data_IF_083346402871
#
_entry.id   IF_083346402871
#
_cell.length_a   1.000
_cell.length_b   1.000
_cell.length_c   1.000
_cell.angle_alpha   90.00
_cell.angle_beta   90.00
_cell.angle_gamma   90.00
#
_symmetry.space_group_name_H-M   'P 1'
#
loop_
_entity.id
_entity.type
_entity.pdbx_description
1 polymer ?
#
# COMPACT_ATOMS: atom_id res chain seq x y z
N UNK A 1 -33.89 -47.34 -7.97
CA UNK A 1 -31.84 -46.96 -7.72
C UNK A 1 -31.64 -45.80 -9.21
N UNK A 2 -30.74 -44.76 -8.55
CA UNK A 2 -30.10 -44.61 -7.40
C UNK A 2 -30.09 -43.47 -7.07
N UNK A 3 -30.08 -43.23 -6.02
CA UNK A 3 -30.35 -41.75 -4.80
C UNK A 3 -29.13 -40.76 -5.06
N UNK A 4 -29.25 -39.60 -5.73
CA UNK A 4 -27.81 -38.71 -5.73
C UNK A 4 -28.66 -37.83 -4.45
N UNK A 5 -27.25 -37.24 -3.65
CA UNK A 5 -27.19 -36.42 -2.87
C UNK A 5 -27.03 -35.01 -3.56
N UNK A 6 -28.20 -34.07 -3.41
CA UNK A 6 -28.47 -32.73 -3.94
C UNK A 6 -27.54 -32.00 -2.76
N UNK A 7 -26.99 -30.49 -3.02
CA UNK A 7 -26.01 -30.09 -2.29
C UNK A 7 -26.76 -29.58 -1.13
N UNK A 8 -25.53 -29.00 -0.20
CA UNK A 8 -26.24 -27.19 0.63
C UNK A 8 -27.25 -27.64 1.48
N UNK A 9 -27.38 -28.49 2.59
CA UNK A 9 -29.27 -28.49 3.13
C UNK A 9 -29.26 -27.24 4.22
N UNK A 10 -30.28 -27.13 3.74
CA UNK A 10 -31.11 -25.76 4.32
C UNK A 10 -30.87 -26.03 6.07
N UNK A 11 -30.29 -24.82 6.64
CA UNK A 11 -30.12 -24.79 8.05
C UNK A 11 -31.20 -23.84 8.68
N UNK A 12 -31.93 -24.78 9.25
CA UNK A 12 -33.43 -24.49 10.21
C UNK A 12 -32.83 -23.77 11.04
N UNK A 13 -32.80 -23.38 12.32
CA UNK A 13 -32.11 -22.55 13.77
C UNK A 13 -33.21 -23.31 14.34
N UNK A 14 -32.25 -24.47 15.37
CA UNK A 14 -32.89 -25.03 16.56
C UNK A 14 -32.02 -25.47 17.63
N UNK A 15 -31.73 -24.87 18.53
CA UNK A 15 -31.05 -25.27 19.91
C UNK A 15 -31.25 -26.98 20.36
N UNK A 16 -30.31 -27.57 20.68
CA UNK A 16 -30.33 -28.61 21.77
C UNK A 16 -30.61 -29.85 21.99
N UNK A 17 -29.75 -30.62 22.45
CA UNK A 17 -29.39 -32.08 23.32
C UNK A 17 -29.54 -33.33 22.93
N UNK A 18 -28.44 -34.11 23.34
CA UNK A 18 -28.05 -35.61 24.02
C UNK A 18 -27.95 -36.81 22.67
N UNK A 19 -27.09 -37.16 22.62
CA UNK A 19 -26.22 -38.97 22.62
C UNK A 19 -27.35 -40.00 21.89
N UNK A 20 -27.17 -39.91 20.68
CA UNK A 20 -26.76 -42.06 20.50
C UNK A 20 -25.59 -41.94 19.89
N UNK A 21 -24.33 -43.16 20.10
CA UNK A 21 -23.51 -43.70 19.58
C UNK A 21 -24.04 -44.44 18.35
N UNK A 22 -23.33 -43.95 16.87
CA UNK A 22 -22.89 -45.69 15.84
C UNK A 22 -21.86 -45.37 15.20
N UNK A 23 -21.00 -46.41 15.29
CA UNK A 23 -19.98 -46.43 14.64
C UNK A 23 -20.32 -47.01 13.51
N UNK A 24 -20.28 -45.70 12.27
CA UNK A 24 -20.12 -46.23 11.06
C UNK A 24 -18.98 -45.46 10.32
N UNK A 25 -17.98 -45.44 9.59
CA UNK A 25 -16.84 -45.23 9.30
C UNK A 25 -16.80 -44.86 7.42
N UNK A 26 -17.77 -43.06 7.10
CA UNK A 26 -17.20 -42.94 6.09
C UNK A 26 -16.35 -41.53 6.28
N UNK A 27 -15.28 -41.48 5.05
CA UNK A 27 -14.81 -40.78 5.16
C UNK A 27 -15.97 -39.27 5.47
N UNK A 28 -14.89 -38.72 6.27
CA UNK A 28 -15.54 -36.96 6.39
C UNK A 28 -14.37 -36.46 4.89
N UNK A 29 -15.40 -36.27 3.87
CA UNK A 29 -15.26 -34.96 3.20
C UNK A 29 -15.41 -33.57 4.18
N UNK A 30 -14.53 -33.12 5.02
CA UNK A 30 -14.56 -32.01 5.68
C UNK A 30 -15.22 -30.87 4.74
N UNK A 31 -16.85 -31.06 4.83
CA UNK A 31 -17.25 -29.36 4.28
C UNK A 31 -16.61 -28.38 4.91
N UNK A 32 -16.46 -27.97 3.75
CA UNK A 32 -15.57 -26.45 4.57
C UNK A 32 -17.22 -25.30 4.95
N UNK A 33 -17.52 -24.96 6.39
CA UNK A 33 -18.26 -24.06 6.71
C UNK A 33 -17.62 -22.62 6.76
N UNK A 34 -17.41 -22.09 5.68
CA UNK A 34 -17.25 -20.89 5.61
C UNK A 34 -18.10 -19.58 6.38
N UNK A 35 -18.37 -19.36 7.98
CA UNK A 35 -18.84 -18.64 8.48
C UNK A 35 -18.99 -16.83 7.54
N UNK A 36 -20.32 -16.32 6.82
CA UNK A 36 -19.70 -15.36 5.99
C UNK A 36 -20.07 -14.13 6.91
N UNK A 37 -19.52 -13.00 6.53
CA UNK A 37 -19.03 -11.88 7.15
C UNK A 37 -20.56 -11.00 7.50
N UNK A 38 -21.96 -11.40 6.39
CA UNK A 38 -23.33 -10.80 6.27
C UNK A 38 -24.43 -12.21 6.08
N UNK A 39 -25.30 -11.81 6.99
CA UNK A 39 -26.23 -12.53 6.32
C UNK A 39 -27.01 -12.20 4.96
N UNK A 40 -26.36 -13.69 4.40
CA UNK A 40 -26.71 -13.65 2.72
C UNK A 40 -27.92 -14.61 2.92
N UNK A 41 -28.57 -14.32 2.04
CA UNK A 41 -29.82 -14.89 1.43
C UNK A 41 -28.71 -16.51 0.73
N UNK A 42 -29.75 -17.39 1.24
CA UNK A 42 -29.02 -18.59 1.18
C UNK A 42 -29.77 -19.34 -0.16
N UNK A 43 -30.45 -18.78 -0.99
CA UNK A 43 -31.25 -19.04 -2.26
C UNK A 43 -31.05 -17.97 -3.36
N UNK A 44 -29.94 -17.13 -2.94
CA UNK A 44 -29.85 -16.58 -4.22
C UNK A 44 -27.76 -16.92 -4.16
N UNK A 45 -27.77 -17.19 -5.55
CA UNK A 45 -26.20 -18.38 -5.90
C UNK A 45 -25.16 -16.84 -5.56
N UNK A 46 -25.66 -15.27 -6.22
CA UNK A 46 -24.96 -13.85 -6.26
C UNK A 46 -24.44 -13.59 -4.96
N UNK A 47 -25.68 -13.24 -4.25
CA UNK A 47 -25.71 -13.03 -3.00
C UNK A 47 -24.44 -13.60 -2.02
N UNK A 48 -24.61 -15.13 -2.09
CA UNK A 48 -23.68 -16.07 -1.52
C UNK A 48 -22.08 -15.80 -2.08
N UNK A 49 -21.90 -15.85 -3.69
CA UNK A 49 -20.40 -15.54 -4.19
C UNK A 49 -20.11 -13.93 -3.37
N UNK A 50 -21.23 -13.20 -3.67
CA UNK A 50 -20.15 -11.64 -2.96
C UNK A 50 -20.16 -11.65 -1.59
N UNK A 51 -20.39 -12.32 -0.73
CA UNK A 51 -20.60 -12.61 0.64
C UNK A 51 -19.14 -13.23 0.90
N UNK A 52 -18.94 -14.22 0.47
CA UNK A 52 -17.80 -15.01 0.25
C UNK A 52 -16.62 -14.16 -0.20
N UNK A 53 -16.48 -13.62 -1.48
CA UNK A 53 -15.80 -12.59 -1.72
C UNK A 53 -15.31 -11.11 -0.75
N UNK A 54 -16.45 -10.92 0.24
CA UNK A 54 -16.18 -10.04 0.89
C UNK A 54 -15.50 -10.89 2.10
N UNK A 55 -15.89 -11.68 2.58
CA UNK A 55 -14.89 -12.59 3.78
C UNK A 55 -13.91 -12.72 3.31
N UNK A 56 -13.34 -13.23 1.93
CA UNK A 56 -11.93 -13.06 1.32
C UNK A 56 -11.09 -11.90 1.87
N UNK A 57 -11.67 -10.77 1.13
CA UNK A 57 -11.00 -9.40 1.15
C UNK A 57 -10.76 -8.85 2.60
N UNK A 58 -11.60 -8.92 3.47
CA UNK A 58 -11.70 -8.67 4.86
C UNK A 58 -10.35 -9.96 5.77
N UNK A 59 -10.74 -10.94 5.31
CA UNK A 59 -9.04 -11.76 5.99
C UNK A 59 -7.74 -11.55 5.04
N UNK A 60 -7.01 -11.91 5.92
CA UNK A 60 -5.36 -11.86 5.36
C UNK A 60 -4.92 -11.93 3.49
N UNK A 61 -6.11 -12.33 2.82
CA UNK A 61 -6.79 -12.76 1.45
C UNK A 61 -5.22 -13.85 1.13
N UNK A 62 -4.93 -14.34 1.55
CA UNK A 62 -3.23 -15.71 1.95
C UNK A 62 -4.55 -17.12 1.86
N UNK A 63 -5.76 -17.11 2.17
CA UNK A 63 -6.42 -18.19 2.35
C UNK A 63 -7.11 -18.76 0.88
N UNK A 64 -5.74 -19.84 0.29
CA UNK A 64 -6.27 -20.06 -1.21
C UNK A 64 -7.66 -21.17 -0.92
N UNK A 65 -8.20 -21.77 0.16
CA UNK A 65 -9.20 -22.88 0.04
C UNK A 65 -10.54 -21.71 -0.14
N UNK A 66 -10.48 -20.58 0.40
CA UNK A 66 -11.55 -19.42 -0.02
C UNK A 66 -11.27 -18.84 -1.13
N UNK A 67 -10.13 -18.61 -1.69
CA UNK A 67 -10.23 -18.43 -3.19
C UNK A 67 -10.64 -19.45 -4.36
N UNK A 68 -10.08 -20.62 -3.87
CA UNK A 68 -10.91 -21.45 -4.68
C UNK A 68 -12.27 -22.02 -5.00
N UNK A 69 -12.88 -21.98 -3.46
CA UNK A 69 -14.12 -22.07 -3.54
C UNK A 69 -14.94 -20.77 -4.05
N UNK A 70 -14.37 -19.73 -4.10
CA UNK A 70 -14.99 -18.53 -4.96
C UNK A 70 -14.78 -19.17 -6.41
N UNK A 71 -13.54 -19.40 -7.09
CA UNK A 71 -13.72 -19.44 -8.38
C UNK A 71 -14.87 -20.99 -8.70
N UNK A 72 -14.92 -21.72 -8.11
CA UNK A 72 -15.33 -23.14 -8.18
C UNK A 72 -17.36 -22.55 -7.96
N UNK A 73 -17.81 -21.43 -7.28
CA UNK A 73 -18.92 -20.76 -7.25
C UNK A 73 -19.14 -19.91 -8.53
N UNK A 74 -18.08 -19.94 -9.03
CA UNK A 74 -18.00 -18.77 -10.27
C UNK A 74 -18.09 -19.97 -11.81
N UNK A 75 -17.55 -20.78 -11.68
CA UNK A 75 -18.03 -21.87 -12.67
C UNK A 75 -19.27 -22.36 -12.42
N UNK A 76 -19.78 -23.03 -10.93
CA UNK A 76 -21.20 -23.51 -11.07
C UNK A 76 -22.15 -22.27 -11.57
N UNK A 77 -21.77 -21.10 -11.42
CA UNK A 77 -23.07 -20.11 -11.43
C UNK A 77 -23.11 -20.05 -12.90
N UNK A 78 -21.87 -19.54 -13.56
CA UNK A 78 -21.74 -20.13 -15.15
C UNK A 78 -22.05 -20.96 -15.58
N UNK A 79 -22.17 -22.52 -15.19
CA UNK A 79 -22.70 -23.56 -15.98
C UNK A 79 -24.10 -23.57 -15.68
N UNK A 80 -24.95 -23.44 -14.54
CA UNK A 80 -26.27 -23.14 -14.17
C UNK A 80 -26.87 -22.22 -14.68
N UNK A 81 -26.50 -20.91 -15.36
CA UNK A 81 -27.45 -19.82 -15.53
C UNK A 81 -27.75 -20.08 -16.66
N UNK A 82 -29.23 -19.49 -16.86
CA UNK A 82 -29.96 -19.83 -18.38
C UNK A 82 -28.87 -19.65 -19.23
N UNK A 83 -28.72 -18.45 -19.48
CA UNK A 83 -28.04 -17.60 -20.52
C UNK A 83 -26.64 -18.89 -20.95
N UNK A 84 -26.00 -19.69 -20.35
CA UNK A 84 -25.24 -20.40 -20.63
C UNK A 84 -25.80 -21.73 -20.79
N UNK A 85 -26.86 -22.08 -20.95
CA UNK A 85 -27.31 -23.57 -21.21
C UNK A 85 -28.00 -24.52 -20.05
N UNK A 86 -28.11 -23.53 -18.88
CA UNK A 86 -28.04 -24.20 -18.10
C UNK A 86 -29.99 -23.96 -17.08
N UNK A 87 -30.08 -24.48 -15.86
CA UNK A 87 -31.95 -24.53 -15.53
C UNK A 87 -31.85 -23.08 -14.13
N UNK A 88 -30.68 -23.21 -13.91
CA UNK A 88 -30.94 -21.81 -13.03
C UNK A 88 -31.61 -20.13 -13.38
N UNK A 89 -32.43 -19.78 -12.79
CA UNK A 89 -32.85 -18.26 -13.46
C UNK A 89 -31.20 -17.00 -12.65
N UNK A 90 -30.69 -17.36 -13.30
CA UNK A 90 -29.51 -16.54 -12.63
C UNK A 90 -28.87 -15.30 -13.57
N UNK A 91 -29.61 -14.17 -13.53
CA UNK A 91 -28.65 -12.72 -14.15
C UNK A 91 -27.69 -12.37 -13.70
N UNK A 92 -26.04 -12.70 -14.13
CA UNK A 92 -24.83 -12.02 -14.09
C UNK A 92 -24.79 -10.87 -14.33
N UNK A 93 -23.80 -10.66 -13.46
CA UNK A 93 -23.60 -8.91 -13.67
C UNK A 93 -22.19 -8.67 -13.88
N UNK A 94 -21.93 -7.30 -14.43
CA UNK A 94 -20.49 -7.12 -13.96
C UNK A 94 -19.62 -7.10 -13.15
N UNK A 95 -20.61 -6.96 -11.41
CA UNK A 95 -19.74 -7.08 -10.70
C UNK A 95 -19.34 -8.83 -10.43
N UNK A 96 -20.27 -9.63 -10.60
CA UNK A 96 -19.66 -11.31 -11.30
C UNK A 96 -18.53 -11.68 -11.95
N UNK A 97 -18.61 -11.50 -13.02
CA UNK A 97 -17.31 -11.31 -14.24
C UNK A 97 -16.16 -10.47 -13.45
N UNK A 98 -16.54 -9.79 -12.54
CA UNK A 98 -14.96 -8.49 -11.94
C UNK A 98 -14.76 -9.83 -10.82
N UNK A 99 -15.07 -9.88 -10.06
CA UNK A 99 -14.96 -10.65 -8.91
C UNK A 99 -14.01 -12.08 -9.83
N UNK A 100 -14.80 -12.53 -10.47
CA UNK A 100 -14.27 -13.90 -11.11
C UNK A 100 -12.83 -13.32 -11.89
N UNK A 101 -13.10 -12.34 -12.46
CA UNK A 101 -11.46 -12.42 -13.36
C UNK A 101 -10.37 -11.91 -12.25
N UNK A 102 -10.51 -11.07 -11.06
CA UNK A 102 -9.80 -10.82 -9.78
C UNK A 102 -9.34 -12.32 -9.08
N UNK A 103 -10.31 -13.27 -9.01
CA UNK A 103 -10.43 -14.81 -8.49
C UNK A 103 -9.29 -15.37 -9.07
N UNK A 104 -9.00 -15.83 -10.61
CA UNK A 104 -7.98 -16.13 -10.79
C UNK A 104 -6.75 -15.46 -10.95
N UNK A 105 -6.45 -14.33 -11.01
CA UNK A 105 -5.78 -13.53 -10.86
C UNK A 105 -3.93 -13.97 -10.72
N UNK A 106 -4.06 -14.17 -9.40
CA UNK A 106 -3.25 -14.80 -8.98
C UNK A 106 -2.17 -16.31 -9.25
N UNK A 107 -3.52 -16.85 -9.69
CA UNK A 107 -2.25 -18.65 -10.72
C UNK A 107 -2.53 -18.49 -12.39
N UNK A 108 -3.30 -17.59 -12.81
CA UNK A 108 -4.09 -17.46 -14.35
C UNK A 108 -4.34 -15.97 -14.89
N UNK A 109 -3.65 -15.61 -14.87
CA UNK A 109 -3.43 -14.12 -15.37
C UNK A 109 -4.09 -13.84 -16.88
N UNK A 110 -3.96 -14.98 -17.72
CA UNK A 110 -4.44 -14.88 -19.06
C UNK A 110 -6.37 -15.53 -19.34
N UNK A 111 -6.39 -16.30 -18.02
CA UNK A 111 -7.71 -16.87 -17.90
C UNK A 111 -8.96 -15.90 -17.03
N UNK A 112 -8.09 -14.66 -16.17
CA UNK A 112 -8.66 -13.58 -15.49
C UNK A 112 -9.00 -12.52 -16.75
N UNK A 113 -7.92 -12.27 -17.70
CA UNK A 113 -8.04 -11.71 -18.86
C UNK A 113 -9.36 -12.09 -19.33
N UNK A 114 -9.41 -13.27 -19.80
CA UNK A 114 -10.15 -13.72 -21.10
C UNK A 114 -11.73 -13.80 -20.46
N UNK A 115 -11.64 -14.04 -19.10
CA UNK A 115 -13.32 -13.90 -18.29
C UNK A 115 -13.55 -12.28 -18.41
N UNK A 116 -12.58 -11.58 -17.98
CA UNK A 116 -13.32 -9.83 -18.13
C UNK A 116 -13.37 -9.57 -19.65
N UNK A 117 -12.65 -9.78 -20.83
CA UNK A 117 -13.63 -9.53 -22.12
C UNK A 117 -14.69 -10.58 -22.16
N UNK A 118 -14.93 -11.17 -21.55
CA UNK A 118 -16.32 -12.21 -21.67
C UNK A 118 -17.65 -11.08 -21.06
N UNK A 119 -16.73 -10.50 -19.83
CA UNK A 119 -17.51 -9.15 -19.34
C UNK A 119 -18.07 -8.27 -19.96
N UNK A 120 -16.90 -7.89 -20.69
CA UNK A 120 -16.87 -6.25 -21.74
C UNK A 120 -17.53 -7.05 -23.00
N UNK A 121 -17.56 -8.27 -23.49
CA UNK A 121 -18.26 -8.89 -24.53
C UNK A 121 -20.12 -9.03 -24.18
N UNK A 122 -20.34 -8.79 -22.77
CA UNK A 122 -21.67 -8.82 -22.09
C UNK A 122 -21.92 -7.34 -21.95
N UNK A 123 -21.17 -6.42 -20.97
CA UNK A 123 -21.52 -5.58 -20.77
C UNK A 123 -21.29 -3.95 -21.17
N UNK A 124 -20.62 -4.34 -22.35
CA UNK A 124 -20.33 -3.17 -23.33
C UNK A 124 -18.94 -2.68 -22.85
N UNK A 125 -17.80 -2.17 -23.69
CA UNK A 125 -16.75 -1.71 -23.63
C UNK A 125 -16.56 -0.44 -22.50
N UNK A 126 -17.68 0.15 -22.64
CA UNK A 126 -17.87 1.34 -21.49
C UNK A 126 -18.39 0.94 -20.08
N UNK A 127 -18.52 0.01 -20.05
CA UNK A 127 -18.64 -0.63 -18.23
C UNK A 127 -17.16 -0.75 -17.40
N UNK A 128 -18.11 1.25 -16.64
CA UNK A 128 -16.83 1.47 -15.88
C UNK A 128 -16.12 0.43 -14.74
N UNK A 129 -16.88 -0.59 -14.15
CA UNK A 129 -16.37 -1.24 -13.14
C UNK A 129 -15.60 -2.28 -13.53
N UNK A 130 -15.98 -2.97 -15.18
CA UNK A 130 -14.48 -3.58 -15.70
C UNK A 130 -13.50 -2.81 -16.10
N UNK A 131 -13.67 -1.54 -16.38
CA UNK A 131 -12.25 -0.91 -16.70
C UNK A 131 -11.66 -0.64 -15.80
N UNK A 132 -11.91 -0.44 -14.31
CA UNK A 132 -11.36 -0.81 -12.95
C UNK A 132 -10.39 -1.53 -12.73
N UNK A 133 -11.36 -2.70 -13.04
CA UNK A 133 -10.99 -3.83 -12.27
C UNK A 133 -10.01 -4.54 -13.65
N UNK A 134 -10.02 -4.19 -15.03
CA UNK A 134 -8.93 -4.06 -16.03
C UNK A 134 -7.26 -3.14 -15.47
N UNK A 135 -7.86 -2.20 -14.88
CA UNK A 135 -6.71 -1.54 -13.71
C UNK A 135 -5.85 -2.45 -13.31
N UNK A 136 -7.19 -3.12 -12.37
CA UNK A 136 -6.26 -3.40 -11.09
C UNK A 136 -5.34 -4.94 -11.71
N UNK A 137 -5.87 -5.48 -12.54
CA UNK A 137 -5.44 -6.95 -13.24
C UNK A 137 -3.81 -6.16 -14.49
N UNK A 138 -4.12 -4.73 -14.73
CA UNK A 138 -2.78 -4.37 -15.29
C UNK A 138 -1.24 -4.10 -14.21
N UNK A 139 -2.14 -3.60 -13.00
CA UNK A 139 -1.29 -3.39 -11.84
C UNK A 139 -0.58 -4.54 -11.68
N UNK A 140 -1.34 -5.44 -10.83
CA UNK A 140 -0.90 -7.17 -10.80
C UNK A 140 0.23 -7.68 -11.63
N UNK A 141 -0.71 -7.23 -12.77
CA UNK A 141 0.45 -7.82 -13.96
C UNK A 141 1.76 -7.58 -13.78
N UNK A 142 1.92 -5.82 -14.04
CA UNK A 142 3.10 -4.75 -13.75
C UNK A 142 3.99 -5.52 -12.46
N UNK A 143 3.71 -5.83 -11.34
CA UNK A 143 3.68 -6.53 -10.33
C UNK A 143 4.80 -7.47 -10.39
N UNK A 144 3.66 -8.24 -10.82
CA UNK A 144 4.35 -10.07 -10.66
C UNK A 144 5.11 -10.52 -11.73
N UNK A 145 4.66 -10.44 -13.11
CA UNK A 145 5.54 -10.59 -14.85
C UNK A 145 6.44 -9.88 -14.83
N UNK A 146 6.63 -8.59 -14.41
CA UNK A 146 7.85 -7.44 -14.80
C UNK A 146 8.54 -7.19 -13.73
N UNK A 147 8.26 -6.20 -12.36
CA UNK A 147 8.99 -5.86 -11.82
C UNK A 147 9.28 -7.52 -10.99
N UNK A 148 8.72 -7.87 -10.38
CA UNK A 148 9.37 -9.10 -9.69
C UNK A 148 10.07 -10.20 -10.51
N UNK A 149 10.15 -10.16 -11.96
CA UNK A 149 11.41 -10.96 -12.36
C UNK A 149 12.67 -9.93 -12.76
N UNK A 150 12.67 -8.86 -12.54
CA UNK A 150 13.66 -7.98 -12.78
C UNK A 150 14.83 -8.62 -11.53
N UNK A 151 16.10 -7.69 -12.24
CA UNK A 151 17.01 -7.79 -11.30
C UNK A 151 17.70 -6.31 -11.47
N UNK A 152 18.98 -6.13 -10.85
CA UNK A 152 19.32 -4.65 -11.12
C UNK A 152 20.65 -4.54 -12.80
N UNK A 153 20.36 -5.76 -13.29
CA UNK A 153 21.10 -6.02 -14.26
C UNK A 153 20.38 -5.87 -15.99
N UNK A 154 18.98 -6.20 -15.24
CA UNK A 154 18.09 -6.38 -16.32
C UNK A 154 17.85 -5.36 -17.50
N UNK A 155 17.33 -5.94 -18.66
CA UNK A 155 17.70 -5.20 -19.61
C UNK A 155 16.15 -4.54 -20.48
N UNK A 156 15.94 -3.33 -21.06
CA UNK A 156 14.11 -3.06 -21.55
C UNK A 156 14.07 -4.34 -22.74
N UNK A 157 14.89 -4.75 -23.64
CA UNK A 157 14.59 -6.14 -24.62
C UNK A 157 13.75 -7.04 -23.85
N UNK A 158 14.30 -7.82 -22.34
CA UNK A 158 13.63 -8.63 -21.90
C UNK A 158 12.74 -8.78 -21.52
N UNK A 159 12.53 -7.56 -21.19
CA UNK A 159 10.71 -6.78 -20.63
C UNK A 159 10.09 -6.30 -21.51
N UNK A 160 9.77 -6.29 -22.54
CA UNK A 160 9.02 -5.56 -23.96
C UNK A 160 7.45 -5.37 -23.38
N UNK A 161 6.99 -3.87 -23.61
CA UNK A 161 5.76 -3.73 -23.29
C UNK A 161 5.29 -3.29 -21.86
N UNK A 162 6.26 -2.80 -21.03
CA UNK A 162 6.58 -2.50 -19.84
C UNK A 162 5.30 -1.01 -20.23
N UNK A 163 6.04 0.05 -20.42
CA UNK A 163 5.72 1.03 -20.87
C UNK A 163 4.01 1.60 -21.32
N UNK A 164 3.63 0.59 -22.02
CA UNK A 164 2.56 0.09 -22.83
C UNK A 164 1.62 0.10 -22.04
N UNK A 165 1.71 -0.84 -21.12
CA UNK A 165 1.22 -1.42 -19.78
C UNK A 165 0.58 0.27 -18.77
N UNK A 166 1.68 1.22 -18.21
CA UNK A 166 1.33 1.87 -17.58
C UNK A 166 0.25 2.99 -18.60
N UNK A 167 0.77 3.39 -20.04
CA UNK A 167 -0.16 3.99 -20.46
C UNK A 167 -1.64 3.49 -20.62
N UNK A 168 -1.61 2.15 -20.93
CA UNK A 168 -3.21 1.43 -21.05
C UNK A 168 -3.64 1.47 -19.97
N UNK A 169 -3.13 1.38 -18.60
CA UNK A 169 -4.08 1.88 -17.26
C UNK A 169 -4.26 3.57 -17.03
N UNK A 170 -3.66 4.24 -17.52
CA UNK A 170 -3.76 5.45 -17.61
C UNK A 170 -4.92 6.37 -18.17
N UNK A 171 -4.59 5.24 -19.39
CA UNK A 171 -6.37 5.53 -20.61
C UNK A 171 -7.42 4.62 -19.91
N UNK A 172 -7.52 3.40 -19.64
CA UNK A 172 -8.49 2.80 -18.85
C UNK A 172 -8.78 3.45 -17.77
N UNK A 173 -8.35 3.94 -16.77
CA UNK A 173 -8.26 4.73 -15.36
C UNK A 173 -9.19 5.95 -15.58
N UNK A 174 -8.78 7.03 -17.11
CA UNK A 174 -8.95 8.72 -17.36
C UNK A 174 -10.54 8.14 -17.87
N UNK A 175 -10.64 7.37 -18.72
CA UNK A 175 -11.84 7.10 -19.89
C UNK A 175 -13.10 6.19 -18.29
N UNK A 176 -12.63 5.60 -17.51
CA UNK A 176 -13.42 5.44 -16.35
C UNK A 176 -14.02 6.79 -15.43
N UNK A 177 -13.19 7.48 -15.15
CA UNK A 177 -13.87 8.65 -14.63
C UNK A 177 -14.38 9.79 -15.76
N UNK A 178 -13.82 9.66 -16.93
CA UNK A 178 -14.75 10.57 -17.86
C UNK A 178 -16.41 10.09 -18.01
N UNK A 179 -16.25 8.94 -18.07
CA UNK A 179 -17.43 8.34 -18.15
C UNK A 179 -18.46 8.15 -16.83
N UNK A 180 -17.93 8.30 -15.71
CA UNK A 180 -18.38 8.37 -14.41
C UNK A 180 -19.13 10.51 -14.78
N UNK A 181 -18.50 10.71 -15.25
CA UNK A 181 -18.77 12.40 -15.50
C UNK A 181 -19.92 12.59 -16.31
N UNK A 182 -19.69 12.15 -17.37
CA UNK A 182 -20.76 12.32 -18.38
C UNK A 182 -21.92 11.32 -17.82
N UNK A 183 -22.22 10.98 -16.76
CA UNK A 183 -23.55 10.59 -16.09
C UNK A 183 -23.70 10.78 -14.99
N UNK A 184 -22.61 11.58 -14.44
CA UNK A 184 -22.94 12.06 -13.05
C UNK A 184 -22.90 11.15 -11.87
N UNK A 185 -22.41 10.11 -12.70
CA UNK A 185 -22.55 8.61 -11.32
C UNK A 185 -21.54 8.26 -10.64
N UNK A 186 -20.85 8.85 -9.41
CA UNK A 186 -19.78 8.19 -9.12
C UNK A 186 -19.66 7.35 -7.68
N UNK A 187 -21.06 6.08 -7.77
CA UNK A 187 -21.24 5.76 -7.09
C UNK A 187 -20.41 4.45 -6.80
N UNK A 188 -19.46 4.14 -7.82
CA UNK A 188 -18.62 2.86 -7.89
C UNK A 188 -17.40 3.54 -7.05
N UNK A 189 -16.79 4.72 -6.60
CA UNK A 189 -15.47 5.33 -5.65
C UNK A 189 -16.18 5.42 -4.27
N UNK A 190 -17.48 4.96 -4.07
CA UNK A 190 -17.30 4.47 -2.63
C UNK A 190 -16.85 3.08 -2.38
N UNK A 191 -16.83 2.28 -3.21
CA UNK A 191 -16.28 1.29 -2.65
C UNK A 191 -14.99 0.95 -2.37
N UNK A 192 -14.05 0.59 -1.72
CA UNK A 192 -13.18 0.37 -1.29
C UNK A 192 -11.75 -0.28 -1.58
N UNK A 193 -12.29 -1.09 -2.73
CA UNK A 193 -11.54 -1.71 -3.73
C UNK A 193 -10.97 -1.02 -5.41
N UNK A 194 -11.70 0.37 -5.42
CA UNK A 194 -11.45 1.14 -6.47
C UNK A 194 -10.37 2.13 -5.94
N UNK A 195 -10.61 2.38 -4.57
CA UNK A 195 -9.02 3.14 -4.03
C UNK A 195 -8.18 2.44 -3.56
N UNK A 196 -7.89 1.24 -3.68
CA UNK A 196 -6.50 0.14 -3.66
C UNK A 196 -6.46 0.05 -4.74
N UNK A 197 -7.02 0.37 -6.51
CA UNK A 197 -6.01 0.23 -7.33
C UNK A 197 -5.21 1.50 -7.29
N UNK A 198 -5.77 2.96 -6.98
CA UNK A 198 -4.08 3.85 -6.55
C UNK A 198 -3.83 3.75 -5.52
N UNK A 199 -3.60 2.89 -4.40
CA UNK A 199 -3.32 2.57 -3.41
C UNK A 199 -1.80 1.43 -3.89
N UNK A 200 -2.15 0.21 -4.84
CA UNK A 200 -1.39 -0.66 -5.52
C UNK A 200 -0.39 0.01 -6.53
N UNK A 201 -0.98 1.19 -7.39
CA UNK A 201 0.09 2.15 -8.30
C UNK A 201 1.47 2.71 -7.14
N UNK A 202 0.92 3.07 -6.61
CA UNK A 202 1.74 4.17 -5.18
C UNK A 202 2.60 3.03 -4.96
N UNK A 203 1.93 1.97 -4.43
CA UNK A 203 3.41 1.34 -4.33
C UNK A 203 4.38 0.76 -4.48
N UNK A 204 3.85 0.17 -6.24
CA UNK A 204 4.58 0.43 -6.96
C UNK A 204 5.60 0.96 -7.34
N UNK A 205 4.88 2.48 -7.27
CA UNK A 205 6.12 3.33 -7.38
C UNK A 205 6.75 3.79 -6.55
N UNK A 206 6.33 3.59 -5.14
CA UNK A 206 7.54 3.18 -4.15
C UNK A 206 8.65 2.23 -4.35
N UNK A 207 8.18 1.03 -4.92
CA UNK A 207 9.24 -0.42 -5.06
C UNK A 207 9.96 0.31 -6.10
N UNK A 208 9.84 0.91 -7.59
CA UNK A 208 10.54 1.24 -8.35
C UNK A 208 11.34 2.14 -8.23
N UNK A 209 10.94 2.83 -7.05
CA UNK A 209 12.21 4.09 -6.56
C UNK A 209 12.99 3.72 -5.59
N UNK A 210 12.85 2.65 -4.87
CA UNK A 210 13.49 1.97 -4.27
C UNK A 210 14.70 0.82 -4.96
N UNK A 211 14.19 0.19 -6.41
CA UNK A 211 14.77 -0.82 -7.36
C UNK A 211 16.33 -0.66 -7.13
N UNK A 212 16.69 -1.51 -6.56
CA UNK A 212 18.47 -1.69 -6.27
C UNK A 212 18.89 -1.19 -5.48
N UNK A 213 18.38 -0.16 -4.68
CA UNK A 213 18.71 0.38 -3.54
C UNK A 213 19.21 -1.06 -2.58
N UNK A 214 20.06 -0.83 -1.46
CA UNK A 214 20.02 -1.76 -0.70
C UNK A 214 18.99 -0.85 0.35
N UNK A 215 18.02 -2.75 0.60
CA UNK A 215 16.96 -2.08 1.44
C UNK A 215 17.68 -1.76 2.90
N UNK A 216 18.21 -1.15 3.52
CA UNK A 216 18.24 -1.50 4.82
C UNK A 216 16.86 -1.38 4.97
N UNK A 217 16.33 -2.14 5.34
CA UNK A 217 15.07 -2.49 6.14
C UNK A 217 15.32 -1.43 7.06
N UNK A 218 14.94 -0.65 7.72
CA UNK A 218 14.12 -0.31 8.77
C UNK A 218 13.25 -1.48 9.07
N UNK A 219 14.36 -2.25 10.49
CA UNK A 219 13.84 -3.46 10.58
C UNK A 219 12.95 -3.10 12.08
N UNK A 220 11.71 -2.91 11.40
CA UNK A 220 10.70 -2.80 12.75
C UNK A 220 11.37 -3.99 13.26
N UNK A 221 11.55 -2.98 15.06
CA UNK A 221 12.32 -3.54 15.83
C UNK A 221 11.16 -4.43 16.61
N UNK A 222 10.29 -5.20 16.07
CA UNK A 222 9.24 -5.79 16.72
C UNK A 222 9.80 -7.50 16.48
N UNK A 223 11.05 -7.62 17.17
CA UNK A 223 11.62 -9.15 17.91
C UNK A 223 10.96 -9.11 19.14
N UNK A 224 9.77 -9.49 19.39
CA UNK A 224 9.23 -10.47 20.80
C UNK A 224 9.92 -10.83 21.82
N UNK A 225 11.20 -10.32 22.32
CA UNK A 225 12.09 -11.12 23.32
C UNK A 225 11.00 -11.75 24.25
N UNK A 226 11.19 -12.71 23.56
CA UNK A 226 10.20 -13.74 24.67
C UNK A 226 11.49 -14.65 25.44
N UNK A 227 11.78 -14.03 26.44
CA UNK A 227 12.43 -14.75 28.15
C UNK A 227 11.59 -15.99 28.42
N UNK A 228 11.85 -16.83 28.57
CA UNK A 228 12.47 -17.80 29.43
C UNK A 228 12.64 -19.26 29.09
N UNK A 229 13.76 -19.94 29.50
CA UNK A 229 13.81 -21.05 30.33
C UNK A 229 13.39 -22.53 29.52
N UNK A 230 15.00 -23.29 29.33
CA UNK A 230 14.64 -24.45 29.75
C UNK A 230 15.54 -25.46 29.11
N UNK A 231 16.68 -25.64 29.90
CA UNK A 231 17.78 -27.21 30.14
C UNK A 231 18.45 -28.23 28.83
N UNK A 232 19.57 -28.82 28.79
CA UNK A 232 19.84 -29.49 28.65
C UNK A 232 20.33 -29.64 27.26
N UNK A 233 21.86 -30.40 27.01
CA UNK A 233 22.70 -31.30 27.26
C UNK A 233 24.29 -30.86 26.98
N UNK A 234 25.32 -31.39 27.97
CA UNK A 234 26.32 -31.50 27.02
C UNK A 234 26.17 -32.73 26.16
N UNK A 235 27.38 -32.26 25.20
CA UNK A 235 28.47 -33.23 25.11
C UNK A 235 29.02 -32.87 23.38
N UNK A 236 30.46 -32.55 23.33
CA UNK A 236 31.52 -33.63 22.72
C UNK A 236 32.87 -33.09 22.24
N UNK A 237 34.24 -33.34 22.88
CA UNK A 237 34.78 -32.91 22.28
C UNK A 237 35.72 -33.98 21.05
N UNK A 238 36.43 -33.31 20.15
CA UNK A 238 37.15 -33.73 19.43
C UNK A 238 38.49 -32.81 18.79
N UNK A 239 39.40 -32.94 19.68
CA UNK A 239 40.86 -32.42 19.64
C UNK A 239 41.21 -32.42 17.84
N UNK A 240 42.06 -31.88 17.06
CA UNK A 240 42.84 -32.05 16.03
C UNK A 240 43.62 -30.91 15.81
N UNK A 241 44.57 -30.77 16.28
CA UNK A 241 46.11 -29.77 15.97
C UNK A 241 46.60 -30.36 14.92
N UNK A 242 46.89 -29.04 13.89
CA UNK A 242 47.94 -29.11 13.11
C UNK A 242 47.96 -27.81 12.76
N UNK A 243 49.55 -27.62 13.01
CA UNK A 243 50.14 -26.42 13.23
C UNK A 243 51.13 -25.97 11.86
N UNK A 244 50.61 -24.32 11.35
CA UNK A 244 51.58 -24.65 9.74
C UNK A 244 51.78 -22.53 10.09
N UNK A 245 53.05 -21.95 10.47
CA UNK A 245 52.73 -20.67 11.13
C UNK A 245 53.07 -19.65 9.44
N UNK A 246 52.13 -18.74 9.23
CA UNK A 246 52.29 -17.81 8.03
C UNK A 246 52.52 -16.14 8.15
N UNK A 247 53.02 -15.66 9.21
CA UNK A 247 52.95 -14.19 9.12
C UNK A 247 53.17 -13.59 7.80
N UNK A 248 51.91 -12.82 7.86
CA UNK A 248 52.00 -11.87 6.43
C UNK A 248 51.00 -10.69 7.54
N UNK A 249 51.84 -10.00 8.03
CA UNK A 249 51.42 -8.67 7.97
C UNK A 249 50.75 -7.78 7.10
N UNK A 250 49.38 -7.21 7.42
CA UNK A 250 49.08 -6.72 6.34
C UNK A 250 48.44 -5.28 7.07
N UNK A 251 49.00 -3.93 6.78
CA UNK A 251 48.66 -2.96 7.30
C UNK A 251 47.17 -2.26 7.29
N UNK A 252 46.71 -2.32 8.36
CA UNK A 252 45.08 -1.99 8.63
C UNK A 252 45.53 -0.39 9.23
N UNK A 253 46.03 0.71 7.67
CA UNK A 253 45.73 1.94 8.06
C UNK A 253 44.91 2.78 6.66
N UNK A 254 43.96 2.81 7.13
CA UNK A 254 42.77 3.60 6.33
C UNK A 254 41.90 4.26 7.83
N UNK A 255 41.96 5.69 8.39
CA UNK A 255 40.91 6.28 9.02
C UNK A 255 40.04 6.44 7.80
N UNK A 256 38.82 5.60 8.36
CA UNK A 256 37.33 6.13 7.89
C UNK A 256 37.10 7.22 8.45
N UNK A 257 37.27 8.67 7.92
CA UNK A 257 36.65 9.60 8.93
C UNK A 257 35.23 9.93 8.70
N UNK A 258 34.53 9.96 9.88
CA UNK A 258 33.26 10.39 10.07
C UNK A 258 32.18 10.89 8.98
N UNK A 259 32.61 11.44 7.79
CA UNK A 259 32.49 12.14 6.76
C UNK A 259 32.61 11.49 5.30
N UNK A 260 32.82 9.73 5.56
CA UNK A 260 32.54 9.05 4.50
C UNK A 260 31.37 8.54 5.26
N UNK A 261 30.70 8.30 6.39
CA UNK A 261 29.46 7.81 6.29
C UNK A 261 28.13 8.27 5.99
N UNK A 262 28.24 9.81 5.58
CA UNK A 262 27.24 10.48 5.02
C UNK A 262 27.02 10.37 3.56
N UNK A 263 28.14 9.95 2.73
CA UNK A 263 27.65 9.65 1.42
C UNK A 263 27.00 8.14 1.06
N UNK A 264 25.77 8.05 1.10
CA UNK A 264 25.34 6.85 0.11
C UNK A 264 24.87 7.40 -0.82
N UNK A 265 25.92 6.41 -1.34
CA UNK A 265 26.15 7.22 -3.48
C UNK A 265 24.98 6.63 -3.82
N UNK A 266 23.35 6.72 -4.20
CA UNK A 266 22.20 6.63 -4.55
C UNK A 266 22.22 5.61 -5.53
N UNK A 267 22.10 4.11 -5.58
CA UNK A 267 22.24 3.46 -7.28
C UNK A 267 21.72 3.97 -7.59
N UNK A 268 22.48 4.18 -8.80
CA UNK A 268 21.71 4.66 -9.85
C UNK A 268 21.27 3.24 -11.02
N UNK A 269 20.61 3.13 -11.76
CA UNK A 269 20.27 2.43 -13.10
C UNK A 269 21.02 2.64 -13.85
N UNK A 270 21.25 1.62 -14.61
CA UNK A 270 22.07 1.68 -16.27
C UNK A 270 20.83 2.54 -17.13
N UNK A 271 20.77 2.99 -18.10
CA UNK A 271 20.16 3.89 -19.17
C UNK A 271 19.45 2.78 -19.66
N UNK A 272 19.58 1.54 -19.86
CA UNK A 272 19.05 0.43 -20.51
C UNK A 272 18.20 -0.22 -19.82
N UNK A 273 17.96 -0.42 -18.26
CA UNK A 273 16.84 -0.86 -17.48
C UNK A 273 16.02 -0.68 -17.53
N UNK A 274 14.62 -1.74 -17.94
CA UNK A 274 13.34 -1.09 -18.19
C UNK A 274 12.76 0.01 -16.93
N UNK A 275 13.19 0.17 -16.03
CA UNK A 275 12.85 0.94 -14.97
C UNK A 275 13.52 2.44 -14.73
N UNK A 276 14.38 2.59 -15.68
CA UNK A 276 15.34 3.57 -15.79
C UNK A 276 14.40 5.13 -16.13
N UNK A 277 13.77 5.17 -16.78
CA UNK A 277 12.83 6.16 -17.74
C UNK A 277 11.71 5.85 -16.23
N UNK A 278 10.93 5.45 -15.81
CA UNK A 278 9.79 5.53 -15.06
C UNK A 278 10.36 5.97 -13.51
N UNK A 279 11.55 5.76 -13.40
CA UNK A 279 12.60 6.39 -11.88
C UNK A 279 12.73 7.88 -12.41
N UNK A 280 12.98 8.24 -13.35
CA UNK A 280 13.03 9.80 -13.81
C UNK A 280 12.05 10.35 -14.07
N UNK A 281 11.01 10.01 -14.12
CA UNK A 281 9.68 10.87 -14.84
C UNK A 281 8.64 11.01 -13.75
N UNK A 282 8.59 12.19 -13.63
CA UNK A 282 7.40 12.63 -12.37
C UNK A 282 6.26 12.00 -12.74
N UNK A 283 5.96 11.89 -14.42
CA UNK A 283 4.50 12.00 -14.99
C UNK A 283 3.84 10.86 -13.77
N UNK A 284 4.07 9.81 -13.45
CA UNK A 284 3.93 8.58 -13.01
C UNK A 284 2.92 9.38 -11.34
N UNK A 285 4.31 9.56 -10.49
CA UNK A 285 3.62 10.55 -9.55
C UNK A 285 2.75 11.87 -9.70
N UNK A 286 2.88 12.47 -10.51
CA UNK A 286 1.70 13.47 -10.99
C UNK A 286 0.62 13.16 -11.09
N UNK A 287 0.34 12.22 -12.64
CA UNK A 287 -0.89 11.10 -12.40
C UNK A 287 -1.13 10.42 -11.15
N UNK A 288 -0.54 9.99 -10.00
CA UNK A 288 -1.43 9.50 -9.06
C UNK A 288 -2.03 10.60 -8.04
N UNK A 289 -1.32 11.66 -8.21
CA UNK A 289 -1.62 12.76 -7.14
C UNK A 289 -2.94 13.53 -7.98
N UNK A 290 -3.10 13.03 -9.00
CA UNK A 290 -3.97 14.24 -9.74
C UNK A 290 -4.93 13.51 -9.39
N UNK A 291 -5.06 12.21 -9.67
CA UNK A 291 -6.43 10.71 -9.46
C UNK A 291 -6.74 10.87 -8.45
N UNK A 292 -5.82 11.31 -6.94
CA UNK A 292 -5.76 11.25 -5.95
C UNK A 292 -6.93 12.39 -5.08
N UNK A 293 -6.71 13.21 -5.99
CA UNK A 293 -7.24 14.69 -6.03
C UNK A 293 -8.78 14.51 -6.68
N UNK A 294 -8.58 13.68 -7.48
CA UNK A 294 -10.24 13.88 -8.40
C UNK A 294 -10.85 12.75 -7.49
N UNK A 295 -9.75 11.40 -6.83
CA UNK A 295 -11.04 11.48 -6.21
C UNK A 295 -11.68 11.81 -4.59
N UNK A 296 -10.37 12.45 -4.42
CA UNK A 296 -11.04 13.02 -2.98
C UNK A 296 -12.31 14.50 -2.88
N UNK A 297 -12.43 14.57 -4.82
CA UNK A 297 -13.54 15.73 -5.16
C UNK A 297 -14.94 15.09 -5.26
N UNK A 298 -14.83 13.72 -5.64
CA UNK A 298 -15.95 12.72 -6.30
C UNK A 298 -16.33 12.23 -5.15
N UNK A 299 -15.84 11.52 -4.21
CA UNK A 299 -16.06 11.26 -2.89
C UNK A 299 -17.34 11.41 -2.90
N UNK A 300 -18.59 10.88 -2.29
CA UNK A 300 -20.12 10.97 -1.90
C UNK A 300 -19.65 11.39 -0.06
N UNK A 301 -20.47 12.59 0.33
CA UNK A 301 -20.42 12.97 1.57
C UNK A 301 -20.75 12.04 2.66
N UNK A 302 -21.62 10.66 2.03
CA UNK A 302 -21.35 9.42 3.04
C UNK A 302 -20.52 8.51 2.42
N UNK A 303 -19.37 8.41 2.13
CA UNK A 303 -18.74 7.91 1.96
C UNK A 303 -18.03 7.37 3.28
N UNK A 304 -17.41 5.97 3.50
CA UNK A 304 -17.05 5.44 4.58
C UNK A 304 -15.61 5.98 4.73
N UNK A 305 -15.83 6.51 6.32
CA UNK A 305 -14.76 7.42 7.02
C UNK A 305 -13.44 6.83 6.95
N UNK A 306 -13.00 5.37 6.36
CA UNK A 306 -12.26 4.70 6.18
C UNK A 306 -11.29 4.83 4.58
N UNK A 307 -12.27 5.26 3.95
CA UNK A 307 -11.79 5.31 2.55
C UNK A 307 -10.94 7.35 2.34
N UNK A 308 -11.92 7.92 3.17
CA UNK A 308 -11.75 9.32 3.34
C UNK A 308 -10.63 9.66 3.99
N UNK A 309 -10.18 8.86 5.06
CA UNK A 309 -9.24 9.09 6.01
C UNK A 309 -7.79 8.85 4.85
N UNK A 310 -7.50 7.62 4.47
CA UNK A 310 -7.05 6.70 3.43
C UNK A 310 -6.54 8.22 2.14
N UNK A 311 -7.59 8.63 1.56
CA UNK A 311 -7.19 9.19 0.52
C UNK A 311 -6.47 10.82 1.31
N UNK A 312 -7.23 11.42 2.14
CA UNK A 312 -6.97 12.77 3.23
C UNK A 312 -5.11 12.27 3.34
N UNK A 313 -5.07 11.01 3.82
CA UNK A 313 -3.99 10.54 4.97
C UNK A 313 -2.45 11.02 3.44
N UNK A 314 -2.92 10.21 2.50
CA UNK A 314 -1.87 9.78 1.39
C UNK A 314 -1.61 11.38 0.71
N UNK A 315 -2.70 11.81 0.67
CA UNK A 315 -2.28 13.17 -0.32
C UNK A 315 -1.52 13.85 0.85
N UNK A 316 -1.65 13.75 1.94
CA UNK A 316 -0.90 14.76 2.92
C UNK A 316 0.74 14.13 3.17
N UNK A 317 0.41 13.32 2.96
CA UNK A 317 1.95 12.17 3.00
C UNK A 317 2.98 13.10 1.14
N UNK A 318 1.40 13.14 0.85
CA UNK A 318 2.46 13.48 -0.44
C UNK A 318 2.78 14.61 -0.77
N UNK A 319 2.23 15.93 0.54
CA UNK A 319 2.18 16.87 0.19
C UNK A 319 3.56 17.12 0.77
N UNK A 320 4.07 16.46 2.16
CA UNK A 320 5.24 16.32 2.97
C UNK A 320 6.44 16.14 2.23
N UNK A 321 6.32 14.80 1.33
CA UNK A 321 7.42 14.47 0.88
C UNK A 321 7.65 15.22 -0.72
N UNK A 322 6.63 15.94 -1.21
CA UNK A 322 7.13 17.28 -2.29
C UNK A 322 7.85 18.33 -1.23
N UNK A 323 7.51 18.61 0.02
CA UNK A 323 7.94 19.88 0.75
C UNK A 323 9.63 19.10 0.85
N UNK A 324 10.05 17.79 0.81
CA UNK A 324 11.69 17.26 1.35
C UNK A 324 12.75 17.98 0.51
N UNK A 325 12.42 18.27 -1.18
CA UNK A 325 13.18 19.43 -1.77
C UNK A 325 13.72 20.77 -1.29
N UNK A 326 12.44 21.35 -1.69
CA UNK A 326 12.58 23.43 -0.82
C UNK A 326 13.22 22.91 0.72
N UNK A 327 12.39 22.23 1.47
CA UNK A 327 13.11 22.23 2.68
C UNK A 327 14.33 22.12 2.76
N UNK A 328 15.35 20.75 2.06
CA UNK A 328 16.79 20.27 1.96
C UNK A 328 17.46 21.48 1.28
N UNK A 329 16.53 21.90 0.39
CA UNK A 329 17.78 23.54 -0.01
C UNK A 329 17.69 24.51 1.05
N UNK A 330 16.75 24.83 1.98
CA UNK A 330 16.52 25.67 2.24
C UNK A 330 17.61 25.80 3.84
N UNK A 331 17.67 24.51 4.23
CA UNK A 331 18.28 24.00 5.20
C UNK A 331 20.11 23.92 4.74
N UNK A 332 20.32 23.73 4.26
CA UNK A 332 21.46 23.63 3.16
C UNK A 332 22.25 24.89 2.90
N UNK A 333 21.36 26.02 2.81
CA UNK A 333 21.62 27.51 2.61
C UNK A 333 21.96 28.14 4.02
N UNK A 334 21.31 27.48 4.70
CA UNK A 334 21.34 28.18 6.53
C UNK A 334 23.07 27.44 7.17
N UNK A 335 23.18 26.33 6.97
CA UNK A 335 24.14 25.75 7.14
C UNK A 335 25.67 25.77 6.81
N UNK A 336 25.82 25.63 5.39
CA UNK A 336 26.51 26.56 4.56
C UNK A 336 27.09 27.58 5.03
N UNK A 337 26.08 28.92 5.42
CA UNK A 337 26.29 30.14 5.89
C UNK A 337 26.55 30.36 7.45
N UNK A 338 26.54 29.45 8.10
CA UNK A 338 26.74 29.25 9.77
C UNK A 338 28.41 29.17 9.58
N UNK A 339 28.53 28.27 8.65
CA UNK A 339 30.41 27.45 8.54
C UNK A 339 31.47 28.41 7.67
N UNK A 340 30.82 29.57 6.59
CA UNK A 340 31.45 29.79 5.75
C UNK A 340 31.87 31.87 6.20
N UNK A 341 32.14 32.12 6.88
CA UNK A 341 32.55 33.63 7.08
C UNK A 341 33.28 34.27 6.14
N UNK A 342 33.13 33.52 4.73
CA UNK A 342 34.42 34.07 4.00
C UNK A 342 33.79 35.11 2.75
N UNK A 343 34.64 36.21 2.32
CA UNK A 343 34.08 37.19 1.22
C UNK A 343 33.35 36.79 0.24
N UNK A 344 32.16 36.23 0.12
CA UNK A 344 31.28 35.76 -0.92
C UNK A 344 30.65 37.46 -1.64
N UNK A 345 30.82 37.47 -3.12
CA UNK A 345 30.56 38.41 -3.75
C UNK A 345 28.74 38.92 -3.33
N UNK A 346 28.76 40.22 -2.88
CA UNK A 346 27.11 40.69 -2.40
C UNK A 346 26.25 40.77 -3.64
N UNK A 347 26.06 40.48 -4.78
CA UNK A 347 25.01 39.98 -5.47
C UNK A 347 24.94 38.64 -5.81
N UNK A 348 25.85 37.82 -5.53
CA UNK A 348 25.52 35.94 -5.47
C UNK A 348 24.85 35.38 -4.36
N UNK A 349 25.14 36.07 -3.34
CA UNK A 349 24.59 36.07 -1.47
C UNK A 349 23.40 36.43 -1.50
N UNK A 350 23.11 37.91 -2.15
CA UNK A 350 21.83 38.41 -2.28
C UNK A 350 20.47 37.48 -3.12
N UNK A 351 21.29 37.13 -4.17
CA UNK A 351 20.64 35.90 -5.32
C UNK A 351 20.35 34.53 -4.27
N UNK A 352 21.57 34.14 -3.64
CA UNK A 352 20.88 33.01 -3.37
C UNK A 352 20.20 32.63 -2.13
N UNK A 353 20.28 34.19 -1.03
CA UNK A 353 19.48 33.82 -0.34
C UNK A 353 18.01 34.47 -0.58
N UNK A 354 17.48 34.72 -1.70
CA UNK A 354 16.53 35.22 -2.35
C UNK A 354 15.56 33.89 -2.59
N UNK A 355 16.54 33.03 -3.52
CA UNK A 355 16.02 31.68 -3.40
C UNK A 355 15.95 30.61 -2.33
N UNK A 356 16.45 31.18 -1.18
CA UNK A 356 16.97 30.14 -0.24
C UNK A 356 15.31 30.49 0.54
N UNK A 357 14.88 32.31 0.46
CA UNK A 357 13.73 32.07 0.92
C UNK A 357 12.27 31.83 0.25
N UNK A 358 12.64 31.94 -1.11
CA UNK A 358 11.85 31.38 -2.06
C UNK A 358 11.96 29.84 -1.23
N UNK A 359 12.33 28.92 -1.75
CA UNK A 359 12.13 27.24 -0.96
C UNK A 359 11.27 27.62 0.44
N UNK A 360 11.88 27.96 1.50
CA UNK A 360 10.97 28.01 2.57
C UNK A 360 9.74 28.62 2.35
N UNK A 361 9.36 29.59 1.63
CA UNK A 361 8.27 29.64 1.42
C UNK A 361 7.22 28.68 0.91
N UNK A 362 8.19 28.08 -0.35
CA UNK A 362 7.03 26.70 -0.62
C UNK A 362 7.18 25.53 0.04
N UNK A 363 8.32 25.67 0.99
CA UNK A 363 8.32 24.31 2.04
C UNK A 363 7.07 24.66 2.82
N UNK A 364 6.90 26.27 3.41
CA UNK A 364 5.45 26.55 4.14
C UNK A 364 4.75 26.21 3.53
N UNK A 365 4.25 26.18 2.32
CA UNK A 365 2.98 26.20 1.70
C UNK A 365 2.66 25.06 1.37
N UNK A 366 3.49 23.38 1.38
CA UNK A 366 3.25 22.45 0.88
C UNK A 366 3.01 21.81 2.29
N UNK A 367 4.01 21.68 3.26
CA UNK A 367 3.25 21.75 4.35
C UNK A 367 2.12 21.97 5.23
N UNK A 368 2.12 23.24 5.18
CA UNK A 368 0.64 23.72 5.10
C UNK A 368 -0.60 23.10 4.48
N UNK A 369 -0.56 22.71 3.36
CA UNK A 369 -1.73 21.98 2.41
C UNK A 369 -1.52 20.59 2.97
N UNK A 370 -0.44 19.41 3.21
CA UNK A 370 -0.43 18.69 4.07
C UNK A 370 -1.00 18.70 5.94
N UNK A 371 -1.21 19.21 6.47
CA UNK A 371 -1.55 19.95 7.63
C UNK A 371 -2.93 19.91 7.52
N UNK A 372 -3.66 20.69 6.55
CA UNK A 372 -5.08 20.83 6.22
C UNK A 372 -5.47 19.42 6.16
N UNK A 373 -4.66 19.02 5.15
CA UNK A 373 -5.76 17.04 5.07
C UNK A 373 -5.14 16.11 6.14
N UNK A 374 -4.08 15.93 7.00
CA UNK A 374 -4.30 15.43 8.02
C UNK A 374 -4.74 15.74 9.35
N UNK A 375 -5.49 16.85 9.33
CA UNK A 375 -6.33 17.26 10.66
C UNK A 375 -7.89 16.58 9.96
N UNK A 376 -8.31 16.33 8.71
CA UNK A 376 -9.34 15.87 8.80
C UNK A 376 -9.03 14.11 8.63
N UNK A 377 -8.13 13.84 8.85
CA UNK A 377 -7.77 12.32 8.65
C UNK A 377 -8.45 11.44 10.62
N UNK A 378 -8.37 12.91 11.46
CA UNK A 378 -7.83 12.56 13.07
C UNK A 378 -9.33 11.19 13.48
N UNK A 379 -8.23 10.52 14.09
CA UNK A 379 -9.69 9.60 14.42
C UNK A 379 -9.27 9.86 15.94
N UNK A 380 -10.12 9.05 17.13
CA UNK A 380 -10.11 8.91 18.03
C UNK A 380 -9.80 7.60 18.70
N UNK A 381 -9.94 6.64 18.08
CA UNK A 381 -9.53 5.12 18.14
C UNK A 381 -8.25 4.88 17.90
N UNK A 382 -7.54 6.12 16.65
CA UNK A 382 -6.40 5.80 16.14
C UNK A 382 -5.17 6.71 16.71
N UNK A 383 -4.27 6.25 17.17
CA UNK A 383 -3.17 7.27 17.76
C UNK A 383 -2.55 7.44 16.89
N UNK A 384 -2.15 6.61 15.77
CA UNK A 384 -0.92 7.34 14.55
C UNK A 384 -1.50 8.40 13.80
N UNK A 385 -3.03 8.77 13.67
CA UNK A 385 -3.17 9.75 12.88
C UNK A 385 -3.31 11.07 14.33
N UNK A 386 -2.65 10.93 15.41
CA UNK A 386 -2.36 12.19 15.73
C UNK A 386 -0.93 13.08 15.82
N UNK A 387 -0.22 11.64 15.68
CA UNK A 387 1.14 11.08 15.33
C UNK A 387 1.58 11.79 13.67
N UNK A 388 0.84 11.49 13.26
CA UNK A 388 1.19 11.92 11.33
C UNK A 388 1.04 13.78 11.10
N UNK A 389 -0.28 13.98 12.41
CA UNK A 389 -0.21 15.12 12.26
C UNK A 389 0.71 16.15 13.31
N UNK A 390 1.07 15.41 14.32
CA UNK A 390 2.09 16.14 15.15
C UNK A 390 3.78 16.92 14.63
N UNK A 391 4.04 15.73 13.63
CA UNK A 391 4.92 14.95 12.98
C UNK A 391 5.00 16.13 11.57
N UNK A 392 3.88 16.62 11.04
CA UNK A 392 3.35 17.75 9.81
C UNK A 392 4.01 19.30 10.63
N UNK A 393 3.14 18.78 11.92
CA UNK A 393 3.07 20.58 12.58
C UNK A 393 4.75 20.88 13.04
N UNK A 394 5.47 19.52 13.43
CA UNK A 394 6.98 19.77 14.02
C UNK A 394 7.96 20.22 12.47
N UNK A 395 7.47 19.50 11.24
CA UNK A 395 8.03 20.38 10.11
C UNK A 395 7.82 21.65 9.49
N UNK A 396 6.39 22.26 10.02
CA UNK A 396 6.35 23.40 9.96
C UNK A 396 6.94 24.37 11.01
N UNK A 397 7.10 24.04 12.06
CA UNK A 397 7.79 25.00 13.02
C UNK A 397 9.04 24.95 12.75
N UNK A 398 9.75 23.78 12.27
CA UNK A 398 11.30 24.17 11.87
C UNK A 398 11.77 25.10 10.65
N UNK A 399 10.48 25.42 10.23
CA UNK A 399 10.74 25.96 8.95
C UNK A 399 10.21 27.78 8.85
N UNK A 400 10.08 27.99 10.41
CA UNK A 400 9.94 29.46 10.85
C UNK A 400 11.18 29.45 11.62
N UNK A 401 11.44 30.92 11.89
CA UNK A 401 12.50 32.06 12.92
C UNK A 401 12.06 31.59 14.55
N UNK A 402 13.52 31.17 14.49
CA UNK A 402 13.62 30.21 15.83
C UNK A 402 13.34 31.37 16.67
N UNK A 403 12.29 30.78 18.00
CA UNK A 403 11.39 31.56 19.02
C UNK A 403 10.28 32.39 18.39
N UNK A 404 10.10 32.29 17.16
CA UNK A 404 8.52 32.87 16.64
C UNK A 404 7.64 32.53 17.11
N UNK A 405 6.55 33.41 17.21
CA UNK A 405 4.99 33.04 17.67
C UNK A 405 4.55 31.72 16.49
N UNK A 406 4.82 31.52 15.64
CA UNK A 406 3.91 30.60 14.52
C UNK A 406 4.97 29.13 15.01
N UNK A 407 6.67 29.40 15.42
CA UNK A 407 6.94 28.27 15.23
C UNK A 407 6.94 27.46 16.90
N UNK A 408 6.56 28.41 18.06
CA UNK A 408 5.91 27.83 19.58
C UNK A 408 4.67 27.46 19.46
N UNK A 409 4.09 27.89 18.31
CA UNK A 409 2.32 27.44 18.43
C UNK A 409 1.95 26.03 18.05
N UNK A 410 2.95 26.19 16.72
CA UNK A 410 3.14 25.01 15.85
C UNK A 410 3.53 23.88 16.79
N UNK A 411 4.80 23.70 18.04
CA UNK A 411 5.29 23.05 18.14
C UNK A 411 4.42 22.78 19.49
N UNK A 412 3.35 23.79 20.22
CA UNK A 412 2.74 23.81 21.11
C UNK A 412 1.54 22.59 21.01
N UNK A 413 1.25 22.47 20.15
CA UNK A 413 0.42 22.04 19.02
C UNK A 413 0.74 20.64 19.02
N UNK A 414 2.18 20.36 18.11
CA UNK A 414 2.61 18.83 18.01
C UNK A 414 2.49 18.09 19.23
N UNK A 415 3.07 18.93 20.48
CA UNK A 415 3.33 18.38 21.74
C UNK A 415 1.99 18.08 22.38
N UNK A 416 1.18 18.40 21.87
CA UNK A 416 0.00 18.04 23.19
C UNK A 416 -1.47 16.99 22.54
N UNK A 417 -0.62 16.70 21.06
CA UNK A 417 -1.01 16.20 20.28
C UNK A 417 -0.07 14.04 20.49
N UNK A 418 0.89 14.64 20.68
CA UNK A 418 2.24 13.69 20.85
C UNK A 418 2.35 12.95 22.53
N UNK A 419 1.81 13.68 23.26
CA UNK A 419 1.46 13.87 24.67
C UNK A 419 0.09 12.54 24.83
N UNK A 420 -0.76 13.16 23.84
CA UNK A 420 -2.09 12.39 23.77
C UNK A 420 -1.94 10.90 23.01
N UNK A 421 -1.12 11.18 22.08
CA UNK A 421 -0.78 9.49 21.74
C UNK A 421 -0.25 8.86 22.43
N UNK A 422 0.84 9.27 23.17
CA UNK A 422 2.08 8.64 23.85
C UNK A 422 1.00 7.50 25.04
N UNK A 423 -0.14 8.73 25.57
CA UNK A 423 -0.56 8.16 26.91
C UNK A 423 -1.82 6.96 26.40
N UNK A 424 -2.10 7.28 25.08
CA UNK A 424 -3.12 6.05 24.48
C UNK A 424 -2.34 4.95 23.84
N UNK A 425 -0.91 5.02 24.12
CA UNK A 425 -0.33 4.08 23.55
C UNK A 425 0.66 3.33 24.37
N UNK A 426 0.51 3.60 25.85
CA UNK A 426 1.40 3.23 26.94
C UNK A 426 2.78 3.49 26.67
N UNK A 427 3.26 4.80 26.14
CA UNK A 427 4.82 5.10 26.45
C UNK A 427 5.28 4.78 24.71
N UNK A 428 4.60 4.90 23.97
CA UNK A 428 5.32 3.96 22.24
C UNK A 428 5.94 5.22 21.69
N UNK A 429 5.25 6.05 22.13
CA UNK A 429 5.79 7.75 21.34
C UNK A 429 6.63 8.98 22.56
N UNK A 430 7.08 8.09 23.18
CA UNK A 430 7.50 8.36 24.25
C UNK A 430 8.94 9.47 23.61
N UNK A 431 10.06 8.66 22.41
CA UNK A 431 11.06 9.06 22.38
C UNK A 431 10.73 10.38 21.53
N UNK A 432 9.71 10.28 20.70
CA UNK A 432 9.86 11.44 19.61
C UNK A 432 9.19 12.46 20.51
N UNK A 433 8.14 12.20 21.66
CA UNK A 433 7.80 13.24 22.58
C UNK A 433 9.00 13.88 23.16
N UNK A 434 10.15 13.08 23.54
CA UNK A 434 11.13 13.54 24.81
C UNK A 434 11.99 14.60 23.29
N UNK A 435 12.40 14.03 22.22
CA UNK A 435 13.32 14.89 21.12
C UNK A 435 12.57 16.09 21.01
N UNK A 436 11.00 16.66 21.17
CA UNK A 436 10.51 17.80 20.65
C UNK A 436 10.64 18.81 22.01
N UNK A 437 10.31 18.07 23.22
CA UNK A 437 10.24 18.68 24.25
C UNK A 437 11.54 18.72 25.31
N UNK A 438 12.25 18.20 25.45
CA UNK A 438 13.73 17.47 25.62
C UNK A 438 13.14 16.86 27.37
N UNK A 439 14.76 16.03 27.85
CA UNK A 439 14.35 14.91 28.75
C UNK A 439 14.32 16.34 29.83
N UNK A 440 13.14 15.82 30.93
CA UNK A 440 13.42 16.19 32.20
C UNK A 440 14.21 15.96 33.02
#
# INVERSE_FOLDING_TARGET
MGKRKLGLGKVQSKKQKVESENKDSKKNEELLTVELANEVNPDDPLSQLFGLWQTWKESERNNELILNGIINECDRILRNCKDNGGDEEIQVNDKFYGIYSLALLKEWINSSLDRLEEGFSKFGDDNVRLKLIKCNIILDKIAILYIGQMNTDSKKSEFPGLSELFNEFFELWEDAIKRCESKENYEIFNEEWVLEILNIFDDLLDIIDKFGNNMSEVVDSDEEDEEDDGKGERAGAGAGAGAGAGEEEQELGGETTTSDALKVEDFQLAQDHPLYEIQKEDKYNIFWRDNMLKYKEILADDASPKIKRSVYEKLGQSYLMEAEEPIAFFNSYQYEREEDEEEEDEEEDAEMKAAAEDARREGQRLVGEAIGLLRETQDEEDPKTWVNLAEALITEGNLFDLDSPEQEKAYAEAEKLLRRANNATHGHYEDILQSLVGEE
#
